data_IF_619680404709
#
_entry.id   IF_619680404709
#
_cell.length_a   1.000
_cell.length_b   1.000
_cell.length_c   1.000
_cell.angle_alpha   90.00
_cell.angle_beta   90.00
_cell.angle_gamma   90.00
#
_symmetry.space_group_name_H-M   'P 1'
#
loop_
_entity.id
_entity.type
_entity.pdbx_description
1 polymer ?
#
# COMPACT_ATOMS: atom_id res chain seq x y z
N UNK A 1 7.88 -32.24 15.49
CA UNK A 1 8.03 -31.63 13.59
C UNK A 1 7.21 -31.26 13.64
N UNK A 2 5.74 -31.00 14.23
CA UNK A 2 4.95 -30.56 14.02
C UNK A 2 4.58 -28.65 14.97
N UNK A 3 5.55 -28.47 15.72
CA UNK A 3 5.78 -27.16 16.43
C UNK A 3 6.32 -26.45 15.42
N UNK A 4 7.45 -26.53 14.43
CA UNK A 4 8.59 -26.49 13.71
C UNK A 4 7.54 -25.67 12.84
N UNK A 5 6.47 -26.28 11.88
CA UNK A 5 5.88 -25.76 11.08
C UNK A 5 4.24 -25.23 11.59
N UNK A 6 3.93 -25.20 12.46
CA UNK A 6 2.92 -24.10 12.74
C UNK A 6 3.43 -23.10 13.53
N UNK A 7 4.77 -22.61 13.92
CA UNK A 7 5.26 -21.51 14.16
C UNK A 7 5.52 -20.61 12.47
N UNK A 8 6.05 -21.90 11.87
CA UNK A 8 6.34 -21.36 10.54
C UNK A 8 5.17 -20.64 9.93
N UNK A 9 4.13 -21.24 9.78
CA UNK A 9 2.84 -20.83 9.20
C UNK A 9 2.24 -19.13 10.11
N UNK A 10 2.24 -19.66 11.25
CA UNK A 10 2.19 -18.27 11.66
C UNK A 10 2.91 -17.36 11.96
N UNK A 11 4.02 -17.36 11.35
CA UNK A 11 5.24 -16.38 11.18
C UNK A 11 4.72 -15.82 9.70
N UNK A 12 4.32 -16.46 8.60
CA UNK A 12 4.24 -16.75 6.85
C UNK A 12 2.61 -15.64 7.36
N UNK A 13 1.64 -15.98 8.44
CA UNK A 13 0.11 -15.38 8.19
C UNK A 13 0.19 -13.85 8.84
N UNK A 14 1.13 -13.82 9.81
CA UNK A 14 1.31 -12.68 10.42
C UNK A 14 2.49 -11.38 9.13
N UNK A 15 3.39 -12.09 8.62
CA UNK A 15 3.92 -11.28 7.45
C UNK A 15 2.88 -11.15 6.24
N UNK A 16 2.67 -11.83 6.24
CA UNK A 16 1.37 -11.59 4.89
C UNK A 16 0.42 -10.90 4.89
N UNK A 17 -0.40 -11.39 6.22
CA UNK A 17 -1.38 -9.93 6.53
C UNK A 17 -0.87 -8.80 6.87
N UNK A 18 0.34 -8.80 7.61
CA UNK A 18 0.76 -7.36 7.85
C UNK A 18 0.99 -6.08 6.07
N UNK A 19 1.77 -7.09 5.42
CA UNK A 19 1.85 -6.92 3.95
C UNK A 19 0.76 -6.26 3.14
N UNK A 20 -0.15 -7.08 3.20
CA UNK A 20 -1.25 -7.03 2.48
C UNK A 20 -1.95 -5.89 2.65
N UNK A 21 -2.01 -5.35 3.70
CA UNK A 21 -2.77 -3.65 4.06
C UNK A 21 -2.60 -2.87 3.43
N UNK A 22 -0.62 -2.66 3.10
CA UNK A 22 -0.22 -1.48 2.22
C UNK A 22 -0.80 -1.80 0.99
N UNK A 23 -0.35 -2.62 0.06
CA UNK A 23 -0.84 -2.72 -1.65
C UNK A 23 -2.33 -2.20 -1.57
N UNK A 24 -2.89 -2.85 -0.73
CA UNK A 24 -4.87 -2.68 -1.32
C UNK A 24 -5.02 -1.29 -0.83
N UNK A 25 -4.57 -0.41 0.43
CA UNK A 25 -4.74 1.36 0.49
C UNK A 25 -4.06 1.75 -0.70
N UNK A 26 -2.60 1.30 -1.19
CA UNK A 26 -2.30 1.83 -2.00
C UNK A 26 -2.79 2.00 -3.40
N UNK A 27 -3.20 0.90 -3.95
CA UNK A 27 -4.12 0.61 -5.16
C UNK A 27 -5.43 1.82 -4.64
N UNK A 28 -6.38 1.54 -3.92
CA UNK A 28 -7.33 2.54 -3.91
C UNK A 28 -6.68 3.90 -3.81
N UNK A 29 -5.75 4.42 -3.14
CA UNK A 29 -5.16 5.93 -3.48
C UNK A 29 -4.50 6.31 -4.75
N UNK A 30 -4.33 5.41 -5.52
CA UNK A 30 -3.51 5.50 -6.34
C UNK A 30 -5.00 5.61 -7.65
N UNK A 31 -6.27 5.38 -8.00
CA UNK A 31 -7.11 5.74 -8.39
C UNK A 31 -7.17 7.34 -8.16
N UNK A 32 -7.39 7.25 -6.59
CA UNK A 32 -8.57 8.68 -6.20
C UNK A 32 -7.44 9.56 -6.57
N UNK A 33 -5.87 9.19 -7.12
CA UNK A 33 -5.43 10.88 -7.02
C UNK A 33 -5.57 11.20 -8.48
N UNK A 34 -5.36 10.03 -9.41
CA UNK A 34 -5.82 9.82 -10.79
C UNK A 34 -6.89 10.46 -11.06
N UNK A 35 -8.21 10.48 -10.08
CA UNK A 35 -9.56 11.26 -10.52
C UNK A 35 -9.50 12.67 -10.31
N UNK A 36 -8.75 12.79 -8.92
CA UNK A 36 -8.63 14.04 -8.62
C UNK A 36 -7.72 15.10 -9.17
N UNK A 37 -6.69 14.12 -10.30
CA UNK A 37 -5.81 15.36 -10.61
C UNK A 37 -6.33 15.21 -11.88
N UNK A 38 -7.12 14.37 -12.65
CA UNK A 38 -7.73 14.55 -13.96
C UNK A 38 -9.37 15.41 -13.64
N UNK A 39 -9.78 15.33 -12.54
CA UNK A 39 -10.80 17.28 -12.30
C UNK A 39 -9.93 18.31 -12.31
N UNK A 40 -8.80 18.43 -11.52
CA UNK A 40 -7.79 19.57 -11.34
C UNK A 40 -8.04 19.80 -12.63
N UNK A 41 -7.45 19.47 -13.50
CA UNK A 41 -7.17 19.58 -14.84
C UNK A 41 -8.02 19.89 -16.52
N UNK A 42 -9.36 18.70 -16.09
CA UNK A 42 -10.32 19.37 -16.53
C UNK A 42 -11.56 20.30 -16.04
N UNK A 43 -11.21 20.88 -14.71
CA UNK A 43 -11.82 22.38 -14.44
C UNK A 43 -10.82 23.44 -13.89
N UNK A 44 -9.59 23.19 -14.08
CA UNK A 44 -8.79 24.42 -13.88
C UNK A 44 -9.32 24.68 -11.92
N UNK A 45 -10.13 23.53 -11.20
CA UNK A 45 -10.16 23.86 -9.66
C UNK A 45 -8.80 23.42 -8.94
N UNK A 46 -8.70 24.46 -8.46
CA UNK A 46 -7.24 24.17 -7.45
C UNK A 46 -7.32 23.25 -6.26
N UNK A 47 -8.66 23.33 -5.62
CA UNK A 47 -9.30 22.17 -4.64
C UNK A 47 -8.93 21.21 -5.04
N UNK A 48 -9.02 20.77 -6.10
CA UNK A 48 -8.72 19.34 -6.84
C UNK A 48 -7.11 18.89 -6.67
N UNK A 49 -6.78 20.02 -7.25
CA UNK A 49 -4.97 19.72 -7.12
C UNK A 49 -4.26 20.09 -5.38
N UNK A 50 -5.32 20.85 -4.44
CA UNK A 50 -4.89 20.46 -3.00
C UNK A 50 -5.16 19.39 -2.73
N UNK A 51 -6.19 18.63 -2.56
CA UNK A 51 -6.50 17.40 -2.30
C UNK A 51 -5.95 16.17 -3.10
N UNK A 52 -5.18 16.05 -4.52
CA UNK A 52 -4.03 15.49 -4.80
C UNK A 52 -3.15 15.52 -4.07
N UNK A 53 -2.49 16.85 -3.80
CA UNK A 53 -1.28 16.87 -3.26
C UNK A 53 -0.88 15.98 -2.21
N UNK A 54 -2.09 16.44 -0.51
CA UNK A 54 -2.57 15.99 0.60
C UNK A 54 -2.70 14.32 -0.13
N UNK A 55 -3.42 13.34 -0.40
CA UNK A 55 -3.37 12.06 -0.54
C UNK A 55 -2.14 11.49 -1.20
N UNK A 56 -1.76 12.22 -2.22
CA UNK A 56 -0.10 11.83 -2.63
C UNK A 56 0.77 11.86 -1.62
N UNK A 57 0.73 12.49 -0.47
CA UNK A 57 1.77 12.14 0.97
C UNK A 57 1.54 10.91 1.51
N UNK A 58 0.33 10.72 2.13
CA UNK A 58 -0.12 9.33 2.38
C UNK A 58 0.23 8.29 1.62
N UNK A 59 -0.33 8.16 0.28
CA UNK A 59 -0.24 7.10 -0.74
C UNK A 59 2.05 7.19 -0.56
N UNK A 60 2.61 8.01 -0.63
CA UNK A 60 4.14 7.98 -0.68
C UNK A 60 4.31 6.94 0.92
N UNK A 61 3.96 7.22 2.01
CA UNK A 61 4.09 6.82 3.03
C UNK A 61 3.65 5.45 3.12
N UNK A 62 2.48 4.99 2.75
CA UNK A 62 1.82 3.42 2.43
C UNK A 62 2.67 3.02 1.27
N UNK A 63 2.84 3.50 0.03
CA UNK A 63 3.92 2.67 -0.34
C UNK A 63 4.98 2.24 -0.07
N UNK A 64 5.74 3.29 0.64
CA UNK A 64 6.96 2.83 1.38
C UNK A 64 6.78 1.45 2.44
N UNK A 65 5.90 1.72 3.29
CA UNK A 65 5.71 0.76 3.86
C UNK A 65 5.28 -0.96 3.59
N UNK A 66 4.37 -0.74 2.48
CA UNK A 66 4.33 -1.41 1.39
C UNK A 66 5.96 -2.26 1.15
N UNK A 67 6.52 -1.62 0.15
CA UNK A 67 7.96 -1.98 0.27
C UNK A 67 8.56 -2.80 0.71
N UNK A 68 8.94 -1.79 2.39
CA UNK A 68 9.32 -2.25 3.16
C UNK A 68 9.02 -4.05 4.31
N UNK A 69 7.07 -4.16 4.17
CA UNK A 69 7.10 -5.37 4.65
C UNK A 69 6.72 -6.05 3.34
N UNK A 70 7.19 -6.31 1.82
CA UNK A 70 7.49 -7.19 0.71
C UNK A 70 8.48 -7.59 0.43
N UNK A 71 9.78 -6.35 0.76
CA UNK A 71 10.76 -7.90 0.92
C UNK A 71 11.34 -8.78 1.46
N UNK A 72 10.49 -9.01 2.89
CA UNK A 72 11.00 -10.06 3.64
C UNK A 72 9.78 -10.91 3.25
N UNK A 73 8.37 -10.61 3.00
CA UNK A 73 7.40 -11.62 2.20
C UNK A 73 8.32 -12.05 1.20
N UNK A 74 8.96 -11.99 0.15
CA UNK A 74 9.63 -12.36 -0.77
C UNK A 74 10.40 -13.46 -0.47
N UNK A 75 11.36 -13.06 0.19
CA UNK A 75 12.07 -14.34 0.88
C UNK A 75 11.84 -15.05 2.09
N UNK A 76 10.61 -15.25 2.10
CA UNK A 76 9.66 -16.43 2.93
C UNK A 76 9.59 -17.82 2.14
N UNK A 77 9.36 -17.24 0.68
CA UNK A 77 8.89 -18.29 -0.26
C UNK A 77 10.25 -19.33 -0.79
N UNK A 78 11.93 -18.56 -0.67
CA UNK A 78 12.45 -19.19 -0.48
C UNK A 78 12.93 -19.85 0.19
#
# INVERSE_FOLDING_TARGET
MDDALAIHRLHFAFTVTFHYLFPQLTMGLALLLVIFKTLALRTEDEHYNRATRFWARIFGINFALGVVTGIPLEFQFG
#
